data_IF_210267211694
#
_entry.id   IF_210267211694
#
_cell.length_a   1.000
_cell.length_b   1.000
_cell.length_c   1.000
_cell.angle_alpha   90.00
_cell.angle_beta   90.00
_cell.angle_gamma   90.00
#
_symmetry.space_group_name_H-M   'P 1'
#
loop_
_entity.id
_entity.type
_entity.pdbx_description
1 polymer ?
#
# COMPACT_ATOMS: atom_id res chain seq x y z
N UNK A 1 -7.60 29.69 8.68
CA UNK A 1 -6.49 29.42 8.24
C UNK A 1 -6.70 27.78 7.97
N UNK A 2 -6.39 27.44 6.45
CA UNK A 2 -7.24 25.84 6.33
C UNK A 2 -6.66 25.03 6.67
N UNK A 3 -5.70 24.36 7.99
CA UNK A 3 -5.02 24.00 9.01
C UNK A 3 -5.84 23.83 10.19
N UNK A 4 -6.13 25.13 10.75
CA UNK A 4 -6.59 25.59 11.66
C UNK A 4 -8.31 25.61 11.87
N UNK A 5 -8.81 25.60 10.61
CA UNK A 5 -10.05 25.80 10.49
C UNK A 5 -11.16 24.28 10.19
N UNK A 6 -9.74 23.40 9.87
CA UNK A 6 -10.42 22.01 9.28
C UNK A 6 -9.66 20.79 10.48
N UNK A 7 -8.59 21.27 11.39
CA UNK A 7 -7.84 19.99 11.99
C UNK A 7 -8.66 19.53 12.73
N UNK A 8 -9.59 19.85 13.84
CA UNK A 8 -10.52 18.97 14.40
C UNK A 8 -11.80 18.48 13.80
N UNK A 9 -12.02 19.05 12.80
CA UNK A 9 -13.18 18.16 11.71
C UNK A 9 -12.24 17.25 11.58
N UNK A 10 -10.89 16.89 11.05
CA UNK A 10 -10.29 15.87 10.26
C UNK A 10 -9.64 15.52 11.14
N UNK A 11 -8.80 15.32 12.52
CA UNK A 11 -9.06 14.37 13.79
C UNK A 11 -10.36 13.70 14.06
N UNK A 12 -11.84 14.13 14.21
CA UNK A 12 -12.97 13.50 14.18
C UNK A 12 -13.54 12.87 13.48
N UNK A 13 -13.11 12.85 12.25
CA UNK A 13 -13.06 12.09 10.94
C UNK A 13 -12.14 10.89 10.90
N UNK A 14 -10.95 10.77 11.45
CA UNK A 14 -9.89 9.64 11.53
C UNK A 14 -10.48 8.88 12.64
N UNK A 15 -10.80 9.53 13.89
CA UNK A 15 -11.18 8.67 15.07
C UNK A 15 -12.14 7.66 15.34
N UNK A 16 -12.72 7.75 14.03
CA UNK A 16 -13.85 7.15 13.47
C UNK A 16 -13.74 6.05 12.66
N UNK A 17 -12.52 5.87 12.42
CA UNK A 17 -11.55 4.74 11.52
C UNK A 17 -10.24 4.52 11.70
N UNK A 18 -9.77 5.19 12.88
CA UNK A 18 -8.44 4.46 13.61
C UNK A 18 -8.66 4.33 14.96
N UNK A 19 -8.20 3.11 15.82
CA UNK A 19 -8.80 2.74 16.90
C UNK A 19 -7.44 3.30 18.15
N UNK A 20 -6.53 4.17 17.48
CA UNK A 20 -5.54 4.65 18.57
C UNK A 20 -5.74 6.14 18.24
N UNK A 21 -5.35 6.92 19.40
CA UNK A 21 -5.20 8.51 18.86
C UNK A 21 -4.09 8.85 18.57
N UNK A 22 -2.86 8.01 18.70
CA UNK A 22 -1.52 8.27 18.31
C UNK A 22 -1.99 8.88 16.67
N UNK A 23 -2.38 7.33 15.93
CA UNK A 23 -2.29 6.97 14.59
C UNK A 23 -3.18 8.50 13.71
N UNK A 24 -4.09 8.91 14.79
CA UNK A 24 -5.17 9.69 14.49
C UNK A 24 -4.59 11.02 14.37
N UNK A 25 -3.26 11.37 15.30
CA UNK A 25 -2.16 13.02 14.82
C UNK A 25 -1.32 12.70 13.95
N UNK A 26 -1.14 11.34 13.53
CA UNK A 26 0.17 11.16 12.50
C UNK A 26 -0.54 11.55 11.32
N UNK A 27 -1.85 10.65 11.20
CA UNK A 27 -2.59 10.85 9.92
C UNK A 27 -3.16 12.54 9.16
N UNK A 28 -3.64 12.70 10.28
CA UNK A 28 -3.81 13.86 10.12
C UNK A 28 -2.61 14.98 10.06
N UNK A 29 -1.72 14.81 10.99
CA UNK A 29 -0.32 15.85 10.19
C UNK A 29 0.14 15.59 8.70
N UNK A 30 -0.08 14.30 8.14
CA UNK A 30 0.74 13.71 6.93
C UNK A 30 -0.80 14.61 5.82
N UNK A 31 -2.07 14.32 5.93
CA UNK A 31 -2.67 15.15 5.18
C UNK A 31 -2.51 16.20 5.09
N UNK A 32 -2.17 17.03 6.23
CA UNK A 32 -1.66 18.62 5.84
C UNK A 32 -0.51 18.47 5.38
N UNK A 33 0.59 17.87 5.79
CA UNK A 33 2.26 18.15 4.85
C UNK A 33 1.84 17.43 3.43
N UNK A 34 1.52 16.32 2.96
CA UNK A 34 0.45 16.28 1.46
C UNK A 34 0.16 17.78 0.99
N UNK A 35 -0.48 18.01 1.58
CA UNK A 35 -1.50 19.51 0.77
C UNK A 35 -0.14 20.74 0.98
N UNK A 36 0.14 20.89 1.94
CA UNK A 36 1.52 22.11 1.92
C UNK A 36 2.38 21.46 0.70
N UNK A 37 2.60 20.31 0.09
CA UNK A 37 3.78 20.09 -0.31
C UNK A 37 3.19 19.84 -2.05
N UNK A 38 2.07 20.40 -2.43
CA UNK A 38 1.46 20.69 -3.43
C UNK A 38 1.95 21.86 -4.18
N UNK A 39 2.46 21.87 -5.15
CA UNK A 39 2.61 22.79 -5.88
C UNK A 39 1.89 23.44 -6.87
N UNK A 40 0.80 23.17 -6.89
CA UNK A 40 -0.56 24.21 -7.16
C UNK A 40 -1.57 24.81 -6.24
N UNK A 41 -1.93 25.73 -6.78
CA UNK A 41 -2.49 26.92 -5.63
C UNK A 41 -3.55 25.96 -5.56
N UNK A 42 -4.48 26.11 -3.85
CA UNK A 42 -5.78 25.92 -3.78
C UNK A 42 -6.31 26.74 -3.47
N UNK A 43 -7.06 26.70 -4.48
CA UNK A 43 -8.03 27.24 -4.67
C UNK A 43 -9.31 26.27 -4.55
N UNK A 44 -9.62 25.75 -3.63
CA UNK A 44 -10.84 24.40 -3.13
C UNK A 44 -12.05 25.52 -2.90
N UNK A 45 -12.82 24.76 -3.58
CA UNK A 45 -14.59 25.26 -3.11
C UNK A 45 -14.68 24.37 -2.22
N UNK A 46 -14.04 22.84 -1.79
CA UNK A 46 -15.21 22.43 -0.66
C UNK A 46 -13.23 21.67 0.50
N UNK A 47 -12.92 22.32 1.04
CA UNK A 47 -12.12 22.11 1.42
C UNK A 47 -11.78 20.81 2.36
N UNK A 48 -12.82 19.77 2.85
CA UNK A 48 -13.40 19.03 3.74
C UNK A 48 -13.66 17.71 3.16
N UNK A 49 -13.73 17.58 1.58
CA UNK A 49 -13.72 16.75 0.41
C UNK A 49 -12.57 16.48 0.06
N UNK A 50 -11.79 17.26 -0.25
CA UNK A 50 -10.18 17.24 -0.38
C UNK A 50 -9.87 16.67 0.75
N UNK A 51 -9.62 17.13 2.12
CA UNK A 51 -9.09 16.28 3.37
C UNK A 51 -9.52 15.63 3.35
N UNK A 52 -10.52 14.84 3.17
CA UNK A 52 -11.34 13.40 3.06
C UNK A 52 -10.70 12.17 2.23
N UNK A 53 -10.38 12.76 0.93
CA UNK A 53 -9.95 12.14 -0.21
C UNK A 53 -8.47 12.22 0.25
N UNK A 54 -7.53 13.08 0.44
CA UNK A 54 -6.63 12.50 1.05
C UNK A 54 -6.46 11.71 2.50
N UNK A 55 -7.10 12.09 3.14
CA UNK A 55 -6.71 11.24 4.25
C UNK A 55 -7.46 9.38 4.06
N UNK A 56 -9.03 9.65 3.41
CA UNK A 56 -8.95 8.27 3.00
C UNK A 56 -7.87 7.17 2.60
N UNK A 57 -7.66 7.88 1.84
CA UNK A 57 -6.24 7.37 1.39
C UNK A 57 -4.65 6.63 2.03
N UNK A 58 -4.72 7.81 2.54
CA UNK A 58 -3.44 7.68 4.17
C UNK A 58 -3.72 6.77 4.94
N UNK A 59 -5.85 6.61 5.20
CA UNK A 59 -6.32 5.17 5.92
C UNK A 59 -5.94 3.99 5.72
N UNK A 60 -6.09 3.77 4.10
CA UNK A 60 -5.67 2.24 3.42
C UNK A 60 -4.42 1.79 3.82
N UNK A 61 -3.77 3.13 3.30
CA UNK A 61 -2.34 2.76 3.37
C UNK A 61 -1.82 2.11 5.02
N UNK A 62 -2.74 2.81 5.99
CA UNK A 62 -2.05 2.72 6.95
C UNK A 62 -2.95 1.11 7.44
N UNK A 63 -4.24 0.85 7.09
CA UNK A 63 -5.04 -0.68 7.62
C UNK A 63 -3.67 -1.44 6.75
N UNK A 64 -3.40 -1.27 5.06
CA UNK A 64 -2.92 -2.15 4.57
C UNK A 64 -1.45 -2.50 5.30
N UNK A 65 -0.74 -1.37 6.07
CA UNK A 65 0.58 -1.43 6.38
C UNK A 65 0.81 -2.32 7.77
N UNK A 66 -0.37 -2.58 8.04
CA UNK A 66 -0.83 -2.85 9.55
C UNK A 66 -1.54 -4.48 9.59
N UNK A 67 -1.91 -4.91 8.13
CA UNK A 67 -2.33 -6.36 8.22
C UNK A 67 -0.65 -6.81 7.48
N UNK A 68 -0.09 -6.27 6.82
CA UNK A 68 0.75 -6.98 6.48
C UNK A 68 2.06 -7.26 8.37
N UNK A 69 2.34 -6.27 8.47
CA UNK A 69 3.29 -6.02 10.25
C UNK A 69 2.50 -7.45 10.70
N UNK A 70 0.72 -7.76 11.17
CA UNK A 70 0.32 -8.11 11.65
C UNK A 70 0.60 -10.00 10.88
N UNK A 71 0.51 -10.06 9.58
CA UNK A 71 0.92 -11.26 8.98
C UNK A 71 2.52 -11.80 9.39
N UNK A 72 3.33 -10.46 9.32
CA UNK A 72 4.91 -10.58 9.58
C UNK A 72 4.72 -10.76 11.13
N UNK A 73 4.18 -10.88 11.60
CA UNK A 73 4.45 -10.79 13.40
C UNK A 73 3.88 -12.62 13.51
N UNK A 74 3.22 -12.97 12.83
CA UNK A 74 2.54 -14.68 12.69
C UNK A 74 3.20 -15.11 12.16
N UNK A 75 3.81 -15.14 11.30
CA UNK A 75 5.14 -15.32 10.73
C UNK A 75 6.61 -15.81 11.78
N UNK A 76 7.16 -14.35 11.62
CA UNK A 76 7.83 -14.34 13.07
C UNK A 76 7.80 -15.24 14.64
N UNK A 77 6.50 -15.59 14.74
CA UNK A 77 6.04 -16.44 16.62
C UNK A 77 6.14 -17.84 15.63
N UNK A 78 6.49 -17.94 14.36
CA UNK A 78 6.76 -19.46 14.01
C UNK A 78 8.54 -19.76 14.10
N UNK A 79 9.41 -18.64 14.22
CA UNK A 79 10.90 -19.00 13.50
C UNK A 79 11.69 -19.19 14.86
N UNK A 80 12.45 -19.14 15.42
CA UNK A 80 13.36 -19.36 16.29
C UNK A 80 14.47 -18.31 16.66
N UNK A 81 14.42 -18.03 17.83
CA UNK A 81 14.73 -16.33 17.89
C UNK A 81 16.25 -16.35 17.22
N UNK A 82 17.23 -17.29 17.40
CA UNK A 82 18.18 -16.60 16.43
C UNK A 82 18.11 -16.56 14.99
N UNK A 83 17.11 -16.57 14.39
CA UNK A 83 16.60 -16.45 13.15
C UNK A 83 15.54 -15.07 12.83
N UNK A 84 15.29 -14.46 13.90
CA UNK A 84 14.28 -13.10 14.47
C UNK A 84 14.97 -12.08 13.87
N UNK A 85 14.79 -11.44 12.64
CA UNK A 85 15.40 -9.88 12.03
C UNK A 85 15.21 -9.37 12.86
N UNK A 86 16.26 -8.34 13.29
CA UNK A 86 16.33 -6.97 14.43
C UNK A 86 15.37 -5.96 13.95
N UNK A 87 14.76 -5.04 14.79
CA UNK A 87 13.94 -4.48 14.57
C UNK A 87 14.23 -3.03 13.39
N UNK A 88 15.05 -2.92 13.12
CA UNK A 88 16.14 -2.03 12.05
C UNK A 88 15.44 -2.76 10.63
N UNK A 89 15.72 -4.11 10.80
CA UNK A 89 15.99 -4.95 9.04
C UNK A 89 14.02 -5.26 9.66
N UNK A 90 13.15 -5.46 9.91
CA UNK A 90 12.20 -5.27 10.42
C UNK A 90 11.26 -4.41 9.59
N UNK A 91 11.51 -3.43 10.09
CA UNK A 91 11.41 -1.87 9.68
C UNK A 91 11.39 -1.93 7.82
N UNK A 92 12.72 -2.12 7.83
CA UNK A 92 12.77 -1.76 5.96
C UNK A 92 12.44 -3.01 5.54
N UNK A 93 11.92 -4.25 5.99
CA UNK A 93 11.44 -5.10 5.35
C UNK A 93 9.46 -4.86 5.26
N UNK A 94 9.50 -3.97 5.96
CA UNK A 94 7.83 -3.91 6.09
C UNK A 94 7.47 -2.50 4.92
N UNK A 95 8.37 -1.53 5.18
CA UNK A 95 8.33 -0.47 4.22
C UNK A 95 8.59 -0.85 2.53
N UNK A 96 9.44 -1.97 2.55
CA UNK A 96 9.20 -2.69 1.04
C UNK A 96 8.35 -3.38 0.84
N UNK A 97 7.94 -4.10 1.12
CA UNK A 97 7.13 -5.10 1.05
C UNK A 97 5.02 -4.38 1.13
N UNK A 98 5.50 -3.03 1.90
CA UNK A 98 4.25 -1.99 1.52
C UNK A 98 4.40 -1.81 0.19
N UNK A 99 5.80 -0.82 -0.09
CA UNK A 99 5.69 -0.03 -1.33
C UNK A 99 5.16 -1.13 -2.28
N UNK A 100 5.71 -2.46 -2.69
CA UNK A 100 5.17 -4.08 -3.62
C UNK A 100 3.61 -3.79 -3.57
N UNK A 101 3.41 -4.49 -2.31
CA UNK A 101 1.70 -4.46 -2.13
C UNK A 101 0.93 -3.26 -2.67
N UNK A 102 1.83 -1.84 -2.66
CA UNK A 102 1.05 -0.38 -3.22
C UNK A 102 0.84 -0.68 -4.79
N UNK A 103 2.51 -0.98 -5.24
CA UNK A 103 2.08 -1.05 -6.87
C UNK A 103 1.40 -2.09 -7.50
N UNK A 104 1.45 -3.52 -7.11
CA UNK A 104 0.92 -4.68 -7.27
C UNK A 104 -0.63 -4.47 -7.51
N UNK A 105 -1.34 -3.62 -6.19
CA UNK A 105 -2.70 -2.87 -6.08
C UNK A 105 -2.92 -2.16 -7.15
N UNK A 106 -2.27 -1.66 -7.72
CA UNK A 106 -2.27 -0.95 -9.29
C UNK A 106 -2.69 -1.65 -10.46
N UNK A 107 -2.32 -3.36 -10.14
CA UNK A 107 -2.64 -3.88 -11.42
C UNK A 107 -4.39 -4.55 -11.15
N UNK A 108 -4.73 -5.42 -12.10
CA UNK A 108 -6.01 -5.86 -12.23
C UNK A 108 -5.87 -7.33 -10.97
N UNK A 109 -6.66 -7.62 -10.23
CA UNK A 109 -6.61 -8.78 -9.49
C UNK A 109 -6.05 -10.04 -10.97
N UNK A 110 -6.41 -10.40 -11.68
CA UNK A 110 -5.75 -11.80 -12.53
C UNK A 110 -4.46 -11.17 -13.46
N UNK A 111 -3.90 -10.00 -13.55
CA UNK A 111 -2.42 -9.27 -13.48
C UNK A 111 -2.00 -10.09 -12.48
N UNK A 112 -2.05 -9.18 -11.44
CA UNK A 112 -1.76 -9.74 -9.86
C UNK A 112 -1.83 -10.87 -9.82
N UNK A 113 -2.29 -11.73 -9.35
CA UNK A 113 -2.43 -13.30 -8.96
C UNK A 113 -1.65 -14.21 -10.80
N UNK A 114 -1.13 -13.60 -11.60
CA UNK A 114 -0.81 -14.43 -12.70
C UNK A 114 0.55 -14.02 -12.52
N UNK A 115 0.79 -12.88 -12.04
CA UNK A 115 2.71 -13.18 -11.55
C UNK A 115 2.81 -13.03 -10.29
N UNK A 116 2.19 -13.09 -9.26
CA UNK A 116 2.81 -13.56 -7.89
C UNK A 116 2.37 -15.46 -8.04
N UNK A 117 2.18 -16.06 -8.59
CA UNK A 117 2.03 -17.67 -9.07
C UNK A 117 3.36 -17.81 -9.92
N UNK A 118 3.90 -16.65 -10.64
CA UNK A 118 5.07 -16.84 -11.36
C UNK A 118 5.79 -16.82 -10.42
N UNK A 119 6.07 -15.72 -9.82
CA UNK A 119 7.13 -14.94 -8.91
C UNK A 119 7.43 -15.81 -7.55
N UNK A 120 6.30 -16.25 -6.59
CA UNK A 120 6.41 -16.74 -5.17
C UNK A 120 6.09 -18.30 -5.00
N UNK A 121 5.52 -18.98 -6.38
CA UNK A 121 5.00 -20.12 -6.70
C UNK A 121 5.93 -20.74 -7.38
N UNK A 122 6.82 -20.00 -8.44
CA UNK A 122 7.76 -20.87 -9.55
C UNK A 122 6.83 -21.25 -10.69
N UNK A 123 5.82 -21.57 -10.79
CA UNK A 123 4.94 -22.04 -11.80
C UNK A 123 5.22 -21.72 -12.98
N UNK A 124 5.22 -22.35 -14.08
CA UNK A 124 5.04 -21.96 -15.81
C UNK A 124 4.53 -21.49 -16.38
N UNK A 125 4.24 -20.72 -17.24
CA UNK A 125 2.94 -19.96 -18.12
C UNK A 125 2.09 -21.07 -18.65
N UNK A 126 2.61 -22.59 -18.91
CA UNK A 126 1.44 -23.52 -18.69
C UNK A 126 0.62 -23.70 -17.66
N UNK A 127 1.39 -24.13 -16.63
CA UNK A 127 0.39 -24.15 -15.29
C UNK A 127 -0.42 -23.23 -14.77
N UNK A 128 0.04 -21.67 -14.92
CA UNK A 128 -0.84 -20.70 -14.34
C UNK A 128 -1.99 -20.72 -15.31
N UNK A 129 -1.75 -20.88 -16.68
CA UNK A 129 -2.85 -21.16 -17.67
C UNK A 129 -3.80 -21.76 -17.45
N UNK A 130 -3.90 -23.62 -17.07
CA UNK A 130 -4.37 -24.09 -16.82
C UNK A 130 -4.55 -24.01 -15.14
N UNK A 131 -4.62 -22.93 -14.36
CA UNK A 131 -4.85 -22.88 -12.98
C UNK A 131 -6.05 -21.61 -13.18
N UNK A 132 -5.55 -20.55 -14.19
CA UNK A 132 -6.23 -19.06 -14.38
C UNK A 132 -7.65 -19.52 -15.48
N UNK A 133 -7.51 -20.67 -16.06
CA UNK A 133 -8.49 -21.21 -17.10
C UNK A 133 -8.15 -20.20 -18.33
N UNK A 134 -6.75 -19.65 -18.71
CA UNK A 134 -6.64 -18.95 -19.76
C UNK A 134 -5.64 -19.17 -20.57
N UNK A 135 -5.19 -18.78 -22.03
CA UNK A 135 -4.17 -19.04 -22.71
C UNK A 135 -2.98 -18.68 -22.34
N UNK A 136 -1.63 -19.73 -22.55
CA UNK A 136 -0.33 -19.24 -22.25
C UNK A 136 0.47 -18.02 -22.68
N UNK A 137 -0.34 -17.56 -24.11
CA UNK A 137 0.00 -16.16 -24.22
C UNK A 137 -0.65 -15.03 -23.58
N UNK A 138 -2.17 -15.60 -22.83
CA UNK A 138 -2.28 -14.43 -22.02
C UNK A 138 -1.69 -14.34 -20.70
N UNK A 139 -1.50 -15.41 -20.17
CA UNK A 139 -0.31 -15.18 -19.01
C UNK A 139 0.74 -14.72 -19.20
N UNK A 140 1.53 -14.78 -20.08
CA UNK A 140 2.69 -14.13 -20.78
C UNK A 140 2.34 -12.35 -20.85
N UNK A 141 1.61 -12.13 -21.01
CA UNK A 141 0.58 -11.00 -20.86
C UNK A 141 0.84 -10.18 -20.09
N UNK A 142 0.20 -10.83 -18.90
CA UNK A 142 -0.20 -10.68 -17.55
C UNK A 142 1.31 -10.48 -16.78
N UNK A 143 2.01 -11.48 -16.78
CA UNK A 143 3.33 -11.59 -16.30
C UNK A 143 3.84 -10.39 -16.62
N UNK A 144 4.15 -10.17 -17.89
CA UNK A 144 4.57 -8.99 -18.53
C UNK A 144 4.45 -7.71 -18.08
N UNK A 145 2.74 -7.71 -17.98
CA UNK A 145 2.35 -6.07 -17.45
C UNK A 145 2.56 -6.18 -15.85
N UNK A 146 2.83 -7.29 -14.96
CA UNK A 146 3.51 -6.85 -13.37
C UNK A 146 4.97 -6.60 -13.39
N UNK A 147 5.69 -7.51 -14.21
CA UNK A 147 7.16 -6.92 -14.19
C UNK A 147 7.23 -5.35 -14.65
N UNK A 148 6.55 -4.62 -15.56
CA UNK A 148 6.81 -3.16 -16.16
C UNK A 148 5.95 -2.62 -14.90
N UNK A 149 5.08 -2.80 -14.23
CA UNK A 149 4.81 -2.07 -13.06
C UNK A 149 5.85 -2.42 -11.50
N UNK A 150 6.59 -3.02 -11.62
CA UNK A 150 7.53 -3.13 -10.91
C UNK A 150 8.92 -2.29 -11.13
N UNK A 151 9.18 -2.47 -12.47
CA UNK A 151 10.25 -1.68 -13.35
C UNK A 151 9.78 -0.41 -13.15
N UNK A 152 8.84 0.44 -13.55
CA UNK A 152 8.12 1.99 -13.73
C UNK A 152 8.44 2.11 -11.69
N UNK A 153 7.76 1.73 -10.93
CA UNK A 153 7.91 2.09 -9.58
C UNK A 153 9.71 2.01 -9.27
N UNK A 154 10.20 1.17 -9.71
CA UNK A 154 11.53 1.31 -9.27
C UNK A 154 12.67 2.42 -10.43
N UNK A 155 12.02 2.64 -11.10
CA UNK A 155 13.23 3.57 -12.14
C UNK A 155 12.16 4.84 -12.30
N UNK A 156 11.18 5.12 -12.44
CA UNK A 156 10.41 6.52 -12.72
C UNK A 156 9.85 6.72 -11.33
N UNK A 157 10.20 6.84 -10.33
CA UNK A 157 9.69 7.86 -9.10
C UNK A 157 11.47 8.31 -8.91
#
# INVERSE_FOLDING_TARGET
>A
MLYLDHHGWLQGWLRRRLDNAGDVSDLAQDVFMRLLMRQAPIQVREPRALLATIARGLVIDHWRRRDLEQAWLETLASLPESEVPSAETRMILLEALTEIDRMLDTLKPVVRNAFLLAQLEGLTCRQIGERLGVSVATVERHIAKGLRACYAARFET
#
